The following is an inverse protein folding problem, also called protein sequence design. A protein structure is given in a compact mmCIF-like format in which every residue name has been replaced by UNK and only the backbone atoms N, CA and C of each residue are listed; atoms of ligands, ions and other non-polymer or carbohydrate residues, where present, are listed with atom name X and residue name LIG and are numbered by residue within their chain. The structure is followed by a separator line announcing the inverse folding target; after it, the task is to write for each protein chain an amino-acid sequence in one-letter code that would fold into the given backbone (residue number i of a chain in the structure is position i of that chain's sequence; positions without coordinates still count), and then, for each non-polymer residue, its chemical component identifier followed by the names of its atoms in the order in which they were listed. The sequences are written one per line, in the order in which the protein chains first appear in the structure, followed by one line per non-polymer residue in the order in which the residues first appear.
data_IF_162010199418
#
_entry.id   IF_162010199418
#
_cell.length_a   1.000
_cell.length_b   1.000
_cell.length_c   1.000
_cell.angle_alpha   90.00
_cell.angle_beta   90.00
_cell.angle_gamma   90.00
#
_symmetry.space_group_name_H-M   'P 1'
#
loop_
_entity.id
_entity.type
_entity.pdbx_description
1 polymer ?
#
# COMPACT_ATOMS: atom_id res chain seq x y z
N UNK A 1 5.46 4.06 20.68
CA UNK A 1 5.96 4.87 19.83
C UNK A 1 5.62 3.95 18.72
N UNK A 2 4.91 3.50 17.71
CA UNK A 2 5.12 2.77 16.20
C UNK A 2 5.97 3.05 15.65
N UNK A 3 7.16 2.06 15.32
CA UNK A 3 8.02 2.51 14.26
C UNK A 3 7.94 1.70 13.14
N UNK A 4 7.75 2.69 11.67
CA UNK A 4 7.93 2.42 10.47
C UNK A 4 9.20 2.99 9.44
N UNK A 5 9.58 1.87 8.39
CA UNK A 5 8.85 1.09 7.90
C UNK A 5 9.01 -0.29 8.33
N UNK A 6 8.02 -1.40 8.56
CA UNK A 6 7.98 -2.68 9.50
C UNK A 6 8.48 -3.66 8.30
N UNK A 7 9.10 -4.68 8.50
CA UNK A 7 9.00 -6.27 7.68
C UNK A 7 7.78 -6.81 7.67
N UNK A 8 7.07 -6.53 6.43
CA UNK A 8 6.02 -7.19 6.28
C UNK A 8 6.33 -9.22 6.07
N UNK A 9 5.30 -9.89 7.31
CA UNK A 9 6.16 -11.26 6.68
C UNK A 9 5.23 -11.30 6.15
N UNK A 10 4.02 -11.76 5.28
CA UNK A 10 3.15 -12.11 4.20
C UNK A 10 2.51 -13.31 5.07
N UNK A 11 2.39 -13.23 6.09
CA UNK A 11 1.35 -14.50 6.65
C UNK A 11 0.25 -15.00 5.99
N UNK A 12 -0.38 -14.22 5.66
CA UNK A 12 -1.72 -14.43 4.65
C UNK A 12 -1.40 -15.00 3.05
N UNK A 13 -0.03 -14.87 2.44
CA UNK A 13 0.17 -15.22 1.34
C UNK A 13 -0.48 -14.51 0.31
N UNK A 14 -0.52 -12.99 0.72
CA UNK A 14 -0.86 -12.15 -0.42
C UNK A 14 0.40 -12.48 -1.73
N UNK A 15 -0.73 -12.39 -3.00
CA UNK A 15 0.20 -12.09 -4.37
C UNK A 15 0.88 -10.81 -4.53
N UNK A 16 1.52 -10.41 -3.98
CA UNK A 16 2.08 -8.94 -4.03
C UNK A 16 2.66 -8.55 -5.47
N UNK A 17 2.78 -7.55 -6.05
CA UNK A 17 3.90 -7.29 -7.10
C UNK A 17 5.50 -6.44 -6.37
N UNK A 18 5.21 -6.59 -5.54
CA UNK A 18 6.48 -5.44 -4.33
C UNK A 18 7.31 -6.98 -4.76
N UNK A 19 8.63 -7.06 -5.07
CA UNK A 19 9.87 -7.89 -4.88
C UNK A 19 9.94 -8.27 -3.65
N UNK A 20 10.10 -9.41 -3.22
CA UNK A 20 10.41 -10.63 -2.04
C UNK A 20 11.54 -9.02 -0.87
N UNK A 21 10.94 -9.87 0.27
CA UNK A 21 11.79 -8.51 1.76
C UNK A 21 11.08 -6.94 1.43
N UNK A 22 9.34 -7.56 1.62
CA UNK A 22 8.49 -6.84 1.79
C UNK A 22 8.55 -5.71 3.46
N UNK A 23 8.28 -4.32 2.66
CA UNK A 23 8.32 -3.36 3.95
C UNK A 23 6.92 -2.95 4.09
N UNK A 24 6.36 -2.84 5.39
CA UNK A 24 4.77 -2.17 5.27
C UNK A 24 5.05 -0.54 5.57
N UNK A 25 4.24 0.49 5.72
CA UNK A 25 4.56 1.88 5.71
C UNK A 25 2.45 2.39 5.48
N UNK A 26 2.56 2.99 6.71
CA UNK A 26 0.94 3.35 7.07
C UNK A 26 0.55 4.37 5.81
N UNK A 27 -0.53 4.43 5.34
CA UNK A 27 -0.98 5.69 4.24
C UNK A 27 -1.57 6.29 4.96
N UNK A 28 -1.58 7.53 4.90
CA UNK A 28 -2.51 8.88 5.57
C UNK A 28 -3.21 9.27 4.92
N UNK A 29 -4.97 9.98 5.20
CA UNK A 29 -5.76 10.17 4.03
C UNK A 29 -5.30 11.90 4.15
N UNK A 30 -4.28 12.30 4.69
CA UNK A 30 -3.27 13.45 4.88
C UNK A 30 -2.81 13.38 5.22
N UNK A 31 -1.58 14.22 4.36
CA UNK A 31 -0.05 14.90 5.07
C UNK A 31 0.71 13.39 5.53
N UNK A 32 2.33 13.57 6.23
CA UNK A 32 2.72 12.48 6.57
C UNK A 32 2.43 11.62 7.51
N UNK A 33 2.63 10.18 7.63
CA UNK A 33 2.81 9.57 9.13
C UNK A 33 3.48 10.54 9.83
N UNK A 34 2.68 10.22 11.47
CA UNK A 34 3.50 10.94 12.39
C UNK A 34 3.70 9.82 13.53
N UNK A 35 4.95 9.52 14.03
CA UNK A 35 4.90 8.47 15.08
C UNK A 35 3.69 8.44 16.61
N UNK A 36 3.68 9.60 16.54
CA UNK A 36 2.89 10.07 17.79
C UNK A 36 1.19 9.73 17.77
N UNK A 37 0.96 9.36 16.52
CA UNK A 37 -0.47 9.20 16.18
C UNK A 37 -0.24 7.67 16.25
N UNK A 38 -1.98 7.59 16.32
CA UNK A 38 -2.28 5.85 15.62
C UNK A 38 -1.82 5.89 14.36
N UNK A 39 -1.51 5.11 13.61
CA UNK A 39 -1.28 4.38 12.13
C UNK A 39 -2.84 4.02 11.40
N UNK A 40 -3.00 5.12 10.53
CA UNK A 40 -4.19 4.61 9.44
C UNK A 40 -4.16 2.55 9.56
N UNK A 41 -5.54 2.24 9.09
CA UNK A 41 -5.45 1.14 9.03
C UNK A 41 -4.89 0.25 7.47
N UNK A 42 -4.10 1.30 6.84
CA UNK A 42 -3.80 1.08 5.32
C UNK A 42 -2.42 1.46 5.14
N UNK A 43 -2.05 0.09 4.59
CA UNK A 43 -0.37 -0.13 4.57
C UNK A 43 0.24 -0.08 2.52
N UNK A 44 0.68 0.79 2.51
CA UNK A 44 1.27 0.71 1.44
C UNK A 44 2.69 -1.07 1.53
N UNK A 45 2.59 -1.72 0.90
CA UNK A 45 3.72 -2.58 0.62
C UNK A 45 4.22 -2.65 -0.45
N UNK A 46 5.87 -2.78 -0.27
CA UNK A 46 7.00 -1.94 -0.89
C UNK A 46 8.68 -2.50 -0.25
N UNK A 47 9.33 -2.93 -1.65
CA UNK A 47 10.60 -3.36 -1.78
C UNK A 47 11.30 -2.12 -1.20
N UNK A 48 12.29 -1.90 0.15
CA UNK A 48 12.82 -1.22 0.57
C UNK A 48 14.21 -0.55 -0.50
N UNK A 49 14.59 -1.74 -1.64
CA UNK A 49 15.64 -1.47 -2.87
C UNK A 49 15.16 -1.01 -3.97
N UNK A 50 13.76 -1.87 -4.28
CA UNK A 50 13.00 -1.63 -5.68
C UNK A 50 11.43 -0.80 -4.99
N UNK A 51 11.68 0.44 -5.32
CA UNK A 51 10.23 0.84 -4.85
C UNK A 51 9.79 1.49 -5.85
N UNK A 52 9.69 0.52 -7.42
CA UNK A 52 9.10 1.27 -8.90
C UNK A 52 7.88 0.28 -8.15
N UNK A 53 7.65 -1.05 -7.62
CA UNK A 53 6.51 -1.61 -7.91
C UNK A 53 6.09 -1.45 -5.90
N UNK A 54 5.21 -1.23 -5.90
CA UNK A 54 4.20 -1.80 -4.31
C UNK A 54 2.87 -1.79 -4.55
N UNK A 55 2.63 -2.26 -3.43
CA UNK A 55 0.69 -2.84 -3.14
C UNK A 55 0.60 -1.92 -2.38
N UNK A 56 -1.29 -1.97 -2.55
CA UNK A 56 -1.88 -1.38 -1.33
C UNK A 56 -2.58 -2.39 -0.06
N UNK A 57 -2.51 -2.78 0.91
CA UNK A 57 -3.10 -3.75 1.53
C UNK A 57 -3.92 -2.52 2.76
N UNK A 58 -4.43 -3.62 3.89
CA UNK A 58 -5.44 -3.02 5.00
C UNK A 58 -5.89 -3.87 5.85
N UNK A 59 -5.75 -3.67 6.92
CA UNK A 59 -6.53 -4.40 7.97
C UNK A 59 -7.39 -4.75 8.01
N UNK A 60 -8.44 -6.27 7.79
CA UNK A 60 -9.28 -6.73 7.60
C UNK A 60 -9.58 -7.89 8.88
N UNK A 61 -10.27 -6.97 10.09
CA UNK A 61 -10.45 -7.53 11.30
C UNK A 61 -11.56 -8.76 10.97
N UNK A 62 -11.79 -9.53 9.51
CA UNK A 62 -12.84 -10.93 9.52
C UNK A 62 -11.68 -12.03 9.40
N UNK A 63 -10.87 -11.36 9.08
CA UNK A 63 -9.33 -12.21 9.09
C UNK A 63 -9.10 -13.08 10.08
N UNK A 64 -8.79 -12.18 11.27
CA UNK A 64 -8.17 -12.32 12.57
C UNK A 64 -8.18 -11.06 13.25
N UNK A 65 -9.11 -10.90 14.26
CA UNK A 65 -8.00 -9.60 15.35
C UNK A 65 -6.75 -9.08 15.59
N UNK A 66 -5.42 -9.74 15.47
CA UNK A 66 -4.15 -9.44 15.33
C UNK A 66 -3.97 -8.87 14.10
N UNK A 67 -3.72 -7.59 14.46
CA UNK A 67 -3.39 -6.07 13.58
C UNK A 67 -2.20 -6.83 12.62
N UNK A 68 -0.86 -7.31 12.95
CA UNK A 68 0.02 -8.00 12.12
C UNK A 68 -0.43 -8.99 11.09
N UNK A 69 -1.71 -9.52 11.28
CA UNK A 69 -1.63 -11.11 10.69
C UNK A 69 -3.68 -10.86 9.86
N UNK A 70 -3.84 -9.87 9.45
CA UNK A 70 -5.02 -9.42 8.98
C UNK A 70 -5.48 -8.53 7.93
N UNK A 71 -3.81 -8.77 6.82
CA UNK A 71 -4.03 -8.24 5.75
C UNK A 71 -5.05 -8.95 4.58
N UNK A 72 -5.75 -7.49 3.70
CA UNK A 72 -6.14 -8.10 2.72
C UNK A 72 -5.55 -7.24 1.28
N UNK A 73 -5.21 -7.38 0.63
CA UNK A 73 -5.20 -6.61 -0.44
C UNK A 73 -6.05 -5.33 -1.15
N UNK A 74 -5.94 -4.11 -1.15
CA UNK A 74 -7.05 -3.27 -1.87
C UNK A 74 -6.80 -3.46 -3.31
N UNK A 75 -8.27 -3.79 -3.60
CA UNK A 75 -8.36 -3.78 -5.68
C UNK A 75 -8.22 -2.46 -5.65
N UNK A 76 -7.08 -1.96 -6.03
CA UNK A 76 -6.64 -0.78 -6.90
C UNK A 76 -7.39 -1.07 -8.33
N UNK A 77 -7.96 -0.32 -8.96
CA UNK A 77 -8.59 -0.03 -9.95
C UNK A 77 -8.51 1.33 -10.42
N UNK A 78 -7.26 1.74 -11.29
CA UNK A 78 -7.12 2.79 -11.94
C UNK A 78 -8.13 4.04 -12.44
N UNK A 79 -8.68 4.51 -12.10
CA UNK A 79 -9.64 4.98 -12.58
C UNK A 79 -9.12 5.62 -14.17
N UNK A 80 -9.61 4.61 -15.15
CA UNK A 80 -9.26 5.45 -16.54
C UNK A 80 -9.24 6.84 -17.10
N UNK A 81 -8.93 7.79 -16.47
CA UNK A 81 -8.81 8.48 -17.47
C UNK A 81 -7.75 8.21 -18.39
N UNK A 82 -9.02 8.06 -19.30
CA UNK A 82 -8.13 7.77 -21.01
C UNK A 82 -7.46 9.59 -20.91
N UNK A 83 -6.06 8.90 -21.32
CA UNK A 83 -5.49 10.40 -22.06
C UNK A 83 -6.05 10.36 -23.60
N UNK A 84 -6.42 11.59 -23.09
CA UNK A 84 -7.00 12.25 -25.19
C UNK A 84 -5.39 12.40 -25.28
N UNK A 85 -4.86 11.85 -25.81
CA UNK A 85 -4.13 12.51 -27.31
C UNK A 85 -4.76 13.89 -27.40
N UNK A 86 -3.98 14.39 -27.12
CA UNK A 86 -4.23 16.24 -27.63
C UNK A 86 -3.43 16.05 -28.83
N UNK A 87 -3.93 15.24 -30.00
CA UNK A 87 -3.05 15.79 -31.42
C UNK A 87 -3.73 17.23 -31.53
N UNK A 88 -2.97 18.14 -31.27
CA UNK A 88 -2.87 19.45 -31.93
C UNK A 88 -3.19 19.41 -33.27
N UNK A 89 -3.95 19.74 -34.12
CA UNK A 89 -4.29 19.85 -35.23
C UNK A 89 -4.29 21.09 -35.94
N UNK A 90 -2.91 21.61 -36.09
CA UNK A 90 -2.80 23.02 -36.98
C UNK A 90 -3.71 23.40 -38.17
N UNK A 91 -4.69 24.51 -37.76
CA UNK A 91 -4.99 24.74 -38.44
C UNK A 91 -4.57 26.21 -38.66
#
# INVERSE_FOLDING_TARGET
MSTYPKLYQNVENLKLQAPEEQFEWPIMSQGNWNPTRAPNKVRAMFNKTDRSAFDVAYHDKKISQDNGKNFRLANYRPSVVAEKDTIQKKF
#
